data_IF_393722042250
#
_entry.id   IF_393722042250
#
_cell.length_a   1.000
_cell.length_b   1.000
_cell.length_c   1.000
_cell.angle_alpha   90.00
_cell.angle_beta   90.00
_cell.angle_gamma   90.00
#
_symmetry.space_group_name_H-M   'P 1'
#
loop_
_entity.id
_entity.type
_entity.pdbx_description
1 polymer ?
#
# COMPACT_ATOMS: atom_id res chain seq x y z
N UNK A 1 44.76 12.67 0.49
CA UNK A 1 45.30 11.73 -1.05
C UNK A 1 43.98 11.44 -1.01
N UNK A 2 43.67 11.78 -2.35
CA UNK A 2 42.35 11.39 -3.09
C UNK A 2 42.56 11.05 -4.17
N UNK A 3 41.94 10.00 -3.85
CA UNK A 3 41.31 8.75 -5.22
C UNK A 3 40.08 9.48 -5.89
N UNK A 4 39.81 9.76 -7.32
CA UNK A 4 38.58 9.96 -7.93
C UNK A 4 38.41 8.44 -8.50
N UNK A 5 37.18 8.34 -8.27
CA UNK A 5 36.49 7.05 -9.01
C UNK A 5 36.03 7.57 -10.42
N UNK A 6 36.86 7.05 -10.95
CA UNK A 6 35.77 7.28 -12.64
C UNK A 6 35.60 5.91 -12.84
N UNK A 7 34.12 6.28 -12.53
CA UNK A 7 33.04 5.40 -13.23
C UNK A 7 32.63 5.70 -15.36
N UNK A 8 33.40 4.56 -15.68
CA UNK A 8 33.14 4.82 -17.07
C UNK A 8 32.01 4.26 -17.64
N UNK A 9 30.94 4.71 -18.24
CA UNK A 9 29.60 4.99 -19.09
C UNK A 9 29.51 3.29 -20.24
N UNK A 10 28.53 2.70 -20.06
CA UNK A 10 28.34 2.29 -21.23
C UNK A 10 26.40 2.76 -20.80
N UNK A 11 26.23 3.41 -21.79
CA UNK A 11 24.97 3.38 -22.45
C UNK A 11 24.95 2.55 -23.47
N UNK A 12 23.68 1.70 -23.66
CA UNK A 12 23.55 1.23 -24.68
C UNK A 12 21.90 1.31 -25.13
N UNK A 13 22.00 2.05 -26.34
CA UNK A 13 20.72 2.60 -27.07
C UNK A 13 20.35 1.94 -28.41
N UNK A 14 20.19 0.84 -28.29
CA UNK A 14 19.09 0.23 -30.21
C UNK A 14 17.92 -0.37 -29.07
N UNK A 15 16.89 0.28 -29.58
CA UNK A 15 16.39 0.39 -31.09
C UNK A 15 14.85 -0.35 -31.40
N UNK A 16 13.85 0.19 -31.29
CA UNK A 16 13.00 -0.45 -32.76
C UNK A 16 11.87 -1.59 -32.11
N UNK A 17 10.54 -1.24 -31.94
CA UNK A 17 9.53 -1.38 -32.63
C UNK A 17 8.18 -0.83 -32.15
N UNK A 18 8.25 0.25 -32.78
CA UNK A 18 6.42 0.85 -32.53
C UNK A 18 5.58 -0.43 -33.26
N UNK A 19 5.11 -0.64 -33.03
CA UNK A 19 3.95 -1.28 -33.49
C UNK A 19 2.48 -0.96 -32.84
N UNK A 20 1.42 0.00 -34.14
CA UNK A 20 0.20 0.61 -34.25
C UNK A 20 -0.39 -0.69 -34.29
N UNK A 21 -1.25 -0.85 -33.69
CA UNK A 21 -2.49 -1.17 -33.62
C UNK A 21 -4.08 -0.39 -33.28
N UNK A 22 -4.53 0.45 -34.09
CA UNK A 22 -5.83 0.67 -33.59
C UNK A 22 -6.98 0.07 -34.33
N UNK A 23 -7.34 -0.61 -33.10
CA UNK A 23 -9.02 -1.18 -33.83
C UNK A 23 -10.33 -0.30 -32.92
N UNK A 24 -10.53 0.73 -33.51
CA UNK A 24 -12.14 0.90 -33.55
C UNK A 24 -12.92 0.03 -33.16
N UNK A 25 -13.62 -0.37 -32.06
CA UNK A 25 -15.11 -1.33 -32.16
C UNK A 25 -15.96 0.04 -31.78
N UNK A 26 -16.73 0.30 -32.74
CA UNK A 26 -18.06 1.32 -32.09
C UNK A 26 -19.08 0.72 -31.44
N UNK A 27 -19.70 1.66 -30.73
CA UNK A 27 -21.07 1.02 -30.37
C UNK A 27 -22.08 0.30 -29.73
N UNK A 28 -22.39 0.26 -28.38
CA UNK A 28 -23.77 0.09 -28.05
C UNK A 28 -24.24 1.01 -27.05
N UNK A 29 -25.41 1.32 -26.85
CA UNK A 29 -25.74 2.55 -26.61
C UNK A 29 -26.79 2.21 -25.10
N UNK A 30 -26.45 3.24 -24.31
CA UNK A 30 -26.93 3.45 -23.29
C UNK A 30 -28.64 2.99 -22.95
N UNK A 31 -28.77 2.32 -21.42
CA UNK A 31 -29.88 2.04 -21.51
C UNK A 31 -30.64 2.74 -19.95
N UNK A 32 -30.93 3.37 -19.87
CA UNK A 32 -32.03 4.07 -18.86
C UNK A 32 -33.14 3.02 -18.07
N UNK A 33 -32.72 2.25 -17.00
CA UNK A 33 -34.07 1.99 -16.32
C UNK A 33 -34.40 3.11 -14.82
N UNK A 34 -35.42 4.01 -14.58
CA UNK A 34 -35.62 3.55 -13.30
C UNK A 34 -36.38 2.90 -12.53
N UNK A 35 -36.03 1.85 -12.03
CA UNK A 35 -36.61 0.94 -11.27
C UNK A 35 -37.25 1.59 -9.91
N UNK A 36 -38.12 1.78 -9.64
CA UNK A 36 -38.93 1.96 -8.65
C UNK A 36 -38.56 1.58 -7.41
N UNK A 37 -38.56 1.95 -6.01
CA UNK A 37 -37.73 1.48 -4.86
C UNK A 37 -39.41 1.33 -3.99
N UNK A 38 -39.62 0.52 -3.76
CA UNK A 38 -40.76 -0.02 -2.83
C UNK A 38 -40.00 0.81 -1.15
N UNK A 39 -40.74 1.40 -0.70
CA UNK A 39 -40.63 1.77 0.59
C UNK A 39 -40.51 0.40 1.90
N UNK A 40 -39.14 0.21 2.01
CA UNK A 40 -39.16 -0.96 3.32
C UNK A 40 -39.43 0.10 4.60
N UNK A 41 -39.57 -0.76 5.42
CA UNK A 41 -40.07 -0.17 6.89
C UNK A 41 -39.26 0.04 7.49
N UNK A 42 -38.42 0.99 8.20
CA UNK A 42 -37.61 1.76 8.93
C UNK A 42 -37.67 1.10 10.40
N UNK A 43 -36.69 -0.05 10.20
CA UNK A 43 -36.30 -0.72 11.42
C UNK A 43 -34.60 -0.06 12.15
N UNK A 44 -35.12 0.92 12.66
CA UNK A 44 -33.95 1.28 13.25
C UNK A 44 -33.34 0.10 14.43
N UNK A 45 -32.28 -0.11 14.37
CA UNK A 45 -30.97 -0.92 14.69
C UNK A 45 -31.16 -0.13 16.16
N UNK A 46 -31.22 -0.81 17.16
CA UNK A 46 -31.52 -0.49 18.68
C UNK A 46 -29.32 -0.05 18.09
N UNK A 47 -28.84 1.16 19.05
CA UNK A 47 -27.56 1.29 19.62
C UNK A 47 -27.22 -0.06 20.48
N UNK A 48 -27.04 -0.86 19.93
CA UNK A 48 -25.55 -1.72 20.68
C UNK A 48 -24.54 -1.49 21.42
N UNK A 49 -24.56 -1.08 22.20
CA UNK A 49 -23.52 -0.80 23.11
C UNK A 49 -22.64 -1.85 22.87
N UNK A 50 -21.30 -0.59 22.04
CA UNK A 50 -19.97 -1.00 21.05
C UNK A 50 -19.31 -0.98 22.49
N UNK A 51 -19.12 -2.39 22.86
CA UNK A 51 -18.10 -3.03 24.10
C UNK A 51 -16.95 -2.54 22.59
N UNK A 52 -15.63 -1.67 23.53
CA UNK A 52 -14.24 -1.66 22.51
C UNK A 52 -14.23 -3.04 22.49
N UNK A 53 -14.34 -3.82 21.71
CA UNK A 53 -13.52 -5.18 20.87
C UNK A 53 -12.16 -4.38 20.93
N UNK A 54 -11.18 -4.85 21.01
CA UNK A 54 -9.59 -4.44 21.52
C UNK A 54 -9.32 -4.97 19.62
N UNK A 55 -9.01 -3.90 18.54
CA UNK A 55 -8.78 -4.71 17.46
C UNK A 55 -7.61 -5.07 17.55
N UNK A 56 -7.64 -6.41 16.49
CA UNK A 56 -6.88 -8.09 16.29
C UNK A 56 -5.49 -7.14 16.03
N UNK A 57 -4.11 -7.03 16.15
CA UNK A 57 -3.10 -6.69 16.27
C UNK A 57 -3.18 -6.56 14.37
N UNK A 58 -3.57 -7.74 13.09
CA UNK A 58 -3.37 -8.01 11.93
C UNK A 58 -4.45 -6.51 11.13
N UNK A 59 -5.51 -6.22 12.14
CA UNK A 59 -6.77 -5.25 11.85
C UNK A 59 -5.89 -3.66 12.06
N UNK A 60 -5.15 -3.67 12.92
CA UNK A 60 -4.33 -2.52 13.65
C UNK A 60 -3.01 -2.18 12.44
N UNK A 61 -2.31 -2.90 11.77
CA UNK A 61 -1.33 -3.41 10.65
C UNK A 61 -2.29 -3.14 9.70
N UNK A 62 -2.94 -3.48 9.14
CA UNK A 62 -3.77 -3.35 7.85
C UNK A 62 -4.79 -1.63 7.91
N UNK A 63 -4.87 -1.22 9.43
CA UNK A 63 -5.54 -0.12 9.45
C UNK A 63 -4.19 1.24 9.34
N UNK A 64 -3.19 1.11 9.72
CA UNK A 64 -1.88 1.65 10.20
C UNK A 64 -1.79 1.88 8.35
N UNK A 65 -1.55 0.88 7.59
CA UNK A 65 -1.17 0.89 6.62
C UNK A 65 -2.19 1.15 5.15
N UNK A 66 -3.27 1.27 5.64
CA UNK A 66 -5.01 1.76 5.04
C UNK A 66 -3.97 3.52 5.16
N UNK A 67 -4.11 3.87 6.29
CA UNK A 67 -3.77 5.66 6.56
C UNK A 67 -2.58 6.23 5.96
N UNK A 68 -1.62 5.37 6.18
CA UNK A 68 -0.33 5.50 4.80
C UNK A 68 -0.37 5.25 3.32
N UNK A 69 -1.22 4.79 3.01
CA UNK A 69 -1.51 4.14 1.39
C UNK A 69 -0.43 5.31 0.45
N UNK A 70 -0.34 6.51 0.48
CA UNK A 70 0.12 7.61 0.26
C UNK A 70 1.81 7.19 0.35
N UNK A 71 2.53 6.29 0.95
CA UNK A 71 3.52 6.11 1.16
C UNK A 71 4.08 5.08 0.46
N UNK A 72 2.76 4.37 -0.49
CA UNK A 72 3.37 2.93 -1.24
C UNK A 72 3.03 3.07 -3.01
N UNK A 73 3.65 2.68 -3.58
CA UNK A 73 3.45 2.79 -5.04
C UNK A 73 2.80 1.71 -5.77
N UNK A 74 2.36 0.48 -4.85
CA UNK A 74 1.24 -0.57 -5.44
C UNK A 74 0.47 -0.48 -4.55
N UNK A 75 -0.92 -1.65 -4.67
CA UNK A 75 -2.23 -1.67 -3.83
C UNK A 75 -1.73 -2.07 -2.74
N UNK A 76 -2.59 -1.42 -1.86
CA UNK A 76 -2.27 -1.86 -0.42
C UNK A 76 -2.72 -3.42 0.03
N UNK A 77 -3.29 -3.40 -0.54
CA UNK A 77 -3.21 -5.29 -0.55
C UNK A 77 -2.52 -6.13 -0.80
N UNK A 78 -1.67 -5.60 -2.09
CA UNK A 78 -0.27 -6.74 -2.35
C UNK A 78 0.53 -6.04 -1.15
N UNK A 79 1.07 -4.66 -0.59
CA UNK A 79 1.52 -4.57 0.43
C UNK A 79 1.69 -5.53 1.50
N UNK A 80 0.50 -5.79 2.19
CA UNK A 80 -0.18 -6.34 3.07
C UNK A 80 -0.11 -7.82 2.95
N UNK A 81 -0.43 -8.29 2.02
CA UNK A 81 -0.15 -9.77 1.68
C UNK A 81 1.09 -10.26 1.65
N UNK A 82 2.04 -9.19 1.01
CA UNK A 82 4.03 -9.47 1.19
C UNK A 82 4.48 -9.17 2.62
N UNK A 83 4.06 -8.58 3.41
CA UNK A 83 4.24 -8.43 4.65
C UNK A 83 4.25 -9.63 5.57
N UNK A 84 2.88 -10.13 5.46
CA UNK A 84 1.95 -11.39 5.55
C UNK A 84 3.08 -12.56 5.38
N UNK A 85 3.76 -12.78 4.23
CA UNK A 85 4.79 -13.63 3.64
C UNK A 85 6.03 -13.33 4.13
N UNK A 86 6.55 -12.32 4.33
CA UNK A 86 7.51 -12.06 5.53
C UNK A 86 7.41 -12.08 6.87
N UNK A 87 6.28 -13.05 7.58
CA UNK A 87 5.81 -13.25 8.98
C UNK A 87 5.87 -11.83 9.85
N UNK A 88 5.57 -10.30 8.94
CA UNK A 88 5.21 -9.30 9.67
C UNK A 88 3.91 -9.34 9.93
N UNK A 89 3.52 -9.88 10.74
CA UNK A 89 1.63 -9.71 11.50
C UNK A 89 1.30 -8.61 12.21
N UNK A 90 2.06 -7.91 12.89
CA UNK A 90 1.94 -6.90 13.66
C UNK A 90 2.58 -5.49 13.24
N UNK A 91 1.77 -4.31 14.38
CA UNK A 91 2.75 -3.15 13.95
C UNK A 91 4.44 -2.90 14.70
N UNK A 92 4.46 -4.31 15.80
CA UNK A 92 5.62 -4.24 16.78
C UNK A 92 6.76 -5.22 15.72
N UNK A 93 6.26 -6.06 15.23
CA UNK A 93 7.22 -6.72 13.49
C UNK A 93 7.57 -5.96 12.84
N UNK A 94 6.72 -5.02 12.28
CA UNK A 94 7.26 -3.56 10.99
C UNK A 94 7.93 -2.67 11.73
N UNK A 95 7.21 -2.40 12.88
CA UNK A 95 8.56 -1.85 13.74
C UNK A 95 10.08 -2.09 13.87
N UNK A 96 10.15 -3.35 14.17
CA UNK A 96 11.51 -4.16 14.06
C UNK A 96 12.27 -4.37 13.03
N UNK A 97 11.55 -4.74 11.81
CA UNK A 97 11.91 -5.06 10.63
C UNK A 97 12.18 -3.13 9.95
N UNK A 98 11.94 -2.32 10.11
CA UNK A 98 11.95 -0.74 9.64
C UNK A 98 13.25 -0.47 10.57
N UNK A 99 13.22 -1.25 11.51
CA UNK A 99 15.04 -0.39 12.01
C UNK A 99 15.91 -1.03 11.45
N UNK A 100 16.10 -2.17 10.58
CA UNK A 100 16.68 -2.55 9.73
C UNK A 100 16.61 -1.62 8.24
N UNK A 101 17.65 -0.74 7.90
CA UNK A 101 17.95 0.40 6.92
C UNK A 101 18.31 -0.63 5.67
N UNK A 102 19.27 -1.83 5.92
CA UNK A 102 19.45 -2.43 4.45
C UNK A 102 17.82 -3.47 4.26
N UNK A 103 17.41 -3.67 5.30
CA UNK A 103 15.80 -4.33 4.78
C UNK A 103 14.60 -2.78 4.20
N UNK A 104 14.77 -1.81 4.66
CA UNK A 104 13.46 -0.89 4.14
C UNK A 104 14.36 -0.48 2.84
N UNK A 105 15.76 -0.49 2.26
CA UNK A 105 16.14 -0.32 1.41
C UNK A 105 16.05 -1.46 -0.04
N UNK A 106 16.09 -2.67 0.67
CA UNK A 106 16.53 -3.33 -0.46
C UNK A 106 15.05 -4.53 -0.29
N UNK A 107 13.96 -4.71 0.37
CA UNK A 107 12.83 -5.53 0.50
C UNK A 107 11.67 -4.25 0.76
N UNK A 108 12.00 -3.56 1.65
CA UNK A 108 10.23 -2.78 1.47
C UNK A 108 9.99 -2.01 0.33
N UNK A 109 11.25 -1.07 0.01
CA UNK A 109 11.48 0.00 -1.52
C UNK A 109 10.76 -1.28 -2.51
N UNK A 110 11.44 -2.43 -2.55
CA UNK A 110 11.27 -2.95 -4.17
C UNK A 110 9.81 -3.66 -3.96
N UNK A 111 9.27 -3.49 -3.31
CA UNK A 111 7.61 -4.63 -3.01
C UNK A 111 6.95 -3.31 -2.61
N UNK A 112 6.93 -2.13 -2.61
CA UNK A 112 6.12 -0.49 -2.98
C UNK A 112 6.46 0.08 -2.22
N UNK A 113 7.51 0.67 -0.81
CA UNK A 113 7.38 2.01 -0.22
C UNK A 113 8.18 3.09 -1.27
N UNK A 114 7.88 4.02 -1.15
CA UNK A 114 8.30 4.94 -1.74
C UNK A 114 9.95 5.43 -1.25
N UNK A 115 10.65 5.95 -2.12
CA UNK A 115 12.05 5.84 -1.63
C UNK A 115 11.94 7.25 -0.80
N UNK A 116 11.65 8.04 -0.83
CA UNK A 116 11.11 9.63 -0.41
C UNK A 116 10.33 9.67 0.48
N UNK A 117 9.47 8.69 1.10
CA UNK A 117 8.76 8.49 2.11
C UNK A 117 9.39 7.90 3.40
N UNK A 118 10.54 6.97 3.03
CA UNK A 118 11.29 5.66 4.31
C UNK A 118 11.19 6.41 5.41
N UNK A 119 11.65 7.79 5.47
CA UNK A 119 12.22 8.29 6.74
C UNK A 119 10.58 8.50 7.33
N UNK A 120 9.97 9.38 6.80
CA UNK A 120 8.67 9.80 7.43
C UNK A 120 7.50 8.36 7.67
N UNK A 121 7.97 7.31 6.63
CA UNK A 121 7.44 5.99 6.99
C UNK A 121 7.53 5.11 8.71
N UNK A 122 9.23 5.40 8.31
CA UNK A 122 9.82 4.75 9.67
C UNK A 122 9.52 5.39 10.93
N UNK A 123 9.11 6.92 11.09
CA UNK A 123 8.81 7.33 12.01
C UNK A 123 7.20 7.17 12.69
N UNK A 124 6.02 7.45 11.55
CA UNK A 124 5.15 6.96 11.70
C UNK A 124 4.82 5.61 12.44
N UNK A 125 5.68 4.51 11.29
CA UNK A 125 5.87 2.72 12.32
C UNK A 125 5.69 2.86 13.49
N UNK A 126 7.14 3.58 14.43
CA UNK A 126 7.62 3.75 15.39
C UNK A 126 6.66 4.18 16.36
N UNK A 127 6.29 5.48 16.01
CA UNK A 127 5.12 5.98 17.00
C UNK A 127 3.82 5.58 17.05
N UNK A 128 2.85 3.91 16.38
CA UNK A 128 2.38 3.87 16.04
C UNK A 128 2.12 2.27 16.67
N UNK A 129 3.38 1.88 16.47
CA UNK A 129 3.98 1.18 17.81
C UNK A 129 4.00 1.28 18.91
N UNK A 130 4.62 2.23 19.75
CA UNK A 130 4.62 2.73 20.85
C UNK A 130 3.40 3.23 21.50
N UNK A 131 2.40 3.73 20.59
CA UNK A 131 0.81 3.96 21.05
C UNK A 131 0.39 2.77 21.66
N UNK A 132 0.44 1.45 21.13
CA UNK A 132 -0.10 0.25 21.18
C UNK A 132 0.82 -0.62 22.32
N UNK A 133 1.80 -0.27 22.87
CA UNK A 133 2.38 -0.59 23.74
C UNK A 133 2.01 0.08 25.55
#
# INVERSE_FOLDING_TARGET
RQAPYVCKYVHSPEEIAQVHSPMDVATSKPVSQPVQHPPHPVHSPAVGEYSPTLASPEEMLFTFLSKHEDCFKCSLGSVYLWLQSEDIISLADLSDAVDDTDYVDSELTKNGLKKFKRGAFKIAVKDAAVAQA
#
